data_IF_248459184228
#
_entry.id   IF_248459184228
#
_cell.length_a   1.000
_cell.length_b   1.000
_cell.length_c   1.000
_cell.angle_alpha   90.00
_cell.angle_beta   90.00
_cell.angle_gamma   90.00
#
_symmetry.space_group_name_H-M   'P 1'
#
loop_
_entity.id
_entity.type
_entity.pdbx_description
1 polymer ?
#
# COMPACT_ATOMS: atom_id res chain seq x y z
N UNK A 1 18.83 4.57 0.91
CA UNK A 1 17.83 4.77 2.42
C UNK A 1 17.07 3.70 2.63
N UNK A 2 16.70 3.28 4.11
CA UNK A 2 15.42 2.79 4.28
C UNK A 2 14.29 3.83 4.27
N UNK A 3 13.09 3.46 4.13
CA UNK A 3 11.72 3.78 3.92
C UNK A 3 10.96 3.00 4.52
N UNK A 4 10.28 3.84 5.75
CA UNK A 4 8.89 3.29 6.43
C UNK A 4 7.49 2.87 5.66
N UNK A 5 6.92 1.97 5.79
CA UNK A 5 5.61 1.77 4.92
C UNK A 5 4.40 1.43 6.70
N UNK A 6 3.65 2.82 6.12
CA UNK A 6 2.61 2.35 6.63
C UNK A 6 1.12 1.74 5.99
N UNK A 7 0.65 0.90 6.39
CA UNK A 7 -0.40 0.15 5.49
C UNK A 7 -1.81 -0.06 6.33
N UNK A 8 -2.41 0.46 6.42
CA UNK A 8 -4.29 0.31 6.47
C UNK A 8 -4.83 -0.40 5.77
N UNK A 9 -5.33 -1.68 6.16
CA UNK A 9 -6.17 -3.01 5.50
C UNK A 9 -7.46 -3.05 5.86
N UNK A 10 -8.13 -2.94 4.38
CA UNK A 10 -9.78 -2.74 4.68
C UNK A 10 -10.27 -4.28 4.22
N UNK A 11 -10.78 -4.85 5.30
CA UNK A 11 -11.53 -6.38 5.04
C UNK A 11 -13.31 -6.21 4.37
N UNK A 12 -13.47 -7.03 3.85
CA UNK A 12 -15.21 -7.31 3.67
C UNK A 12 -15.58 -7.27 4.77
N UNK A 13 -16.90 -6.88 5.49
CA UNK A 13 -17.07 -7.29 6.83
C UNK A 13 -16.54 -6.84 7.74
N UNK A 14 -15.53 -6.22 7.84
CA UNK A 14 -14.68 -5.79 9.16
C UNK A 14 -14.69 -4.23 8.82
N UNK A 15 -15.09 -3.53 10.25
CA UNK A 15 -15.04 -2.19 10.63
C UNK A 15 -14.30 -1.37 10.48
N UNK A 16 -13.51 -2.11 11.74
CA UNK A 16 -12.18 -1.37 11.66
C UNK A 16 -10.44 -1.83 10.55
N UNK A 17 -10.02 -0.72 10.07
CA UNK A 17 -9.21 -1.14 9.52
C UNK A 17 -7.62 -2.19 10.27
N UNK A 18 -6.97 -3.30 9.86
CA UNK A 18 -5.76 -3.31 10.45
C UNK A 18 -4.63 -2.58 10.02
N UNK A 19 -3.72 -2.24 10.59
CA UNK A 19 -2.85 -1.49 10.67
C UNK A 19 -1.40 -2.31 10.73
N UNK A 20 -0.53 -2.47 9.49
CA UNK A 20 0.57 -2.89 9.23
C UNK A 20 1.94 -2.16 9.34
N UNK A 21 2.86 -1.63 9.78
CA UNK A 21 4.25 -1.20 9.07
C UNK A 21 5.02 -2.00 8.73
N UNK A 22 5.93 -1.97 7.93
CA UNK A 22 7.32 -2.29 7.39
C UNK A 22 8.11 -1.53 6.94
N UNK A 23 9.30 -2.06 6.80
CA UNK A 23 10.69 -0.83 6.15
C UNK A 23 11.11 -1.34 4.79
N UNK A 24 11.32 -0.67 3.88
CA UNK A 24 11.86 -1.08 2.39
C UNK A 24 13.34 -0.06 2.38
N UNK A 25 14.45 -0.81 1.78
CA UNK A 25 15.50 -0.48 1.15
C UNK A 25 15.10 0.51 -0.30
N UNK A 26 15.27 1.35 -0.20
CA UNK A 26 15.64 1.95 -1.81
C UNK A 26 16.88 1.17 -2.82
N UNK A 27 16.15 1.50 -3.97
CA UNK A 27 14.98 2.22 -4.51
C UNK A 27 14.42 0.97 -4.63
N UNK A 28 12.83 1.42 -3.94
CA UNK A 28 11.86 0.77 -4.10
C UNK A 28 10.97 0.50 -5.53
N UNK A 29 10.70 -0.65 -5.91
CA UNK A 29 9.45 -0.65 -7.34
C UNK A 29 8.55 -1.46 -6.72
N UNK A 30 7.44 -0.85 -7.81
CA UNK A 30 6.10 -1.35 -7.39
C UNK A 30 5.76 -3.24 -7.36
N UNK A 31 6.24 -3.74 -7.92
CA UNK A 31 6.75 -5.31 -7.98
C UNK A 31 6.97 -5.65 -6.80
N UNK A 32 8.33 -5.20 -6.01
CA UNK A 32 8.98 -5.55 -4.68
C UNK A 32 8.03 -5.03 -3.74
N UNK A 33 7.16 -4.14 -3.70
CA UNK A 33 6.23 -3.29 -2.69
C UNK A 33 4.94 -4.34 -2.51
N UNK A 34 4.40 -4.99 -4.26
CA UNK A 34 3.60 -5.45 -4.09
C UNK A 34 4.06 -7.29 -3.71
N UNK A 35 4.83 -7.60 -3.79
CA UNK A 35 5.57 -9.25 -3.28
C UNK A 35 5.82 -9.25 -1.90
N UNK A 36 6.19 -8.07 -1.22
CA UNK A 36 5.88 -7.98 0.27
C UNK A 36 4.94 -7.51 1.03
N UNK A 37 3.83 -6.59 0.43
CA UNK A 37 2.59 -6.63 0.98
C UNK A 37 1.47 -8.05 1.03
N UNK A 38 2.32 -8.94 -0.64
CA UNK A 38 1.49 -10.63 -0.60
C UNK A 38 1.73 -11.45 0.70
N UNK A 39 3.58 -11.29 0.61
CA UNK A 39 3.94 -12.03 1.76
C UNK A 39 3.47 -11.68 3.17
N UNK A 40 2.99 -10.91 3.22
CA UNK A 40 2.65 -10.07 4.83
C UNK A 40 1.29 -10.18 5.18
N UNK A 41 0.52 -10.73 4.17
CA UNK A 41 -1.20 -10.63 4.11
C UNK A 41 -1.54 -12.21 3.58
N UNK A 42 -0.53 -13.45 3.31
CA UNK A 42 -0.59 -14.16 3.16
C UNK A 42 -1.88 -14.94 1.71
N UNK A 43 -0.98 -15.04 0.62
CA UNK A 43 -1.14 -15.02 -0.81
C UNK A 43 -2.68 -16.08 -0.82
N UNK A 44 -2.69 -16.94 -0.16
CA UNK A 44 -4.06 -17.63 0.30
C UNK A 44 -5.22 -17.11 0.20
N UNK A 45 -5.04 -15.84 0.92
CA UNK A 45 -6.63 -15.31 1.28
C UNK A 45 -6.92 -14.47 0.68
N UNK A 46 -6.45 -13.60 -0.10
CA UNK A 46 -6.91 -12.76 -1.40
C UNK A 46 -6.68 -13.13 -2.44
N UNK A 47 -7.17 -12.86 -3.72
CA UNK A 47 -7.24 -13.30 -5.06
C UNK A 47 -7.13 -11.71 -5.61
N UNK A 48 -7.92 -10.46 -4.90
CA UNK A 48 -7.59 -9.64 -5.44
C UNK A 48 -7.45 -8.55 -4.40
N UNK A 49 -6.39 -7.98 -4.45
CA UNK A 49 -6.31 -6.72 -3.24
C UNK A 49 -5.79 -5.00 -4.28
N UNK A 50 -6.99 -4.25 -4.09
CA UNK A 50 -6.54 -2.96 -4.68
C UNK A 50 -5.72 -2.35 -3.75
N UNK A 51 -4.47 -1.43 -3.90
CA UNK A 51 -3.95 -1.09 -3.59
C UNK A 51 -4.11 0.50 -3.54
N UNK A 52 -4.03 1.96 -2.57
CA UNK A 52 -4.16 3.27 -2.81
C UNK A 52 -3.53 4.06 -2.12
N UNK A 53 -3.54 5.17 -2.35
CA UNK A 53 -2.97 6.15 -1.61
C UNK A 53 -3.47 7.25 -1.86
N UNK A 54 -3.58 8.43 -0.79
CA UNK A 54 -4.06 9.59 -0.58
C UNK A 54 -3.54 11.08 -0.77
N UNK A 55 -4.18 11.25 -1.87
CA UNK A 55 -3.44 12.25 -2.76
C UNK A 55 -3.54 13.65 -1.67
N UNK A 56 -3.04 14.81 -2.48
CA UNK A 56 -2.92 16.60 -1.78
C UNK A 56 -4.75 16.93 -1.47
N UNK A 57 -5.57 16.28 -2.35
CA UNK A 57 -6.96 16.52 -2.32
C UNK A 57 -7.91 15.61 -1.24
N UNK A 58 -7.32 14.94 -0.47
CA UNK A 58 -7.64 14.21 0.05
C UNK A 58 -8.68 12.72 -0.04
N UNK A 59 -8.46 12.58 -1.57
CA UNK A 59 -8.60 11.59 -2.38
C UNK A 59 -8.23 10.38 -2.38
N UNK A 60 -8.82 9.12 -2.69
CA UNK A 60 -8.12 8.04 -2.78
C UNK A 60 -7.94 7.59 -4.33
N UNK A 61 -6.52 7.66 -4.26
CA UNK A 61 -6.55 7.13 -5.67
C UNK A 61 -5.92 5.88 -5.67
N UNK A 62 -6.28 4.73 -6.76
CA UNK A 62 -5.17 3.55 -6.67
C UNK A 62 -4.17 3.90 -7.95
N UNK A 63 -3.22 2.57 -6.74
CA UNK A 63 -2.33 1.91 -7.78
C UNK A 63 -2.42 1.08 -8.58
N UNK A 64 -1.92 1.00 -9.63
CA UNK A 64 -2.24 -0.42 -10.57
C UNK A 64 -0.67 -0.14 -11.29
N UNK A 65 0.02 0.41 -11.20
CA UNK A 65 1.79 0.12 -12.29
C UNK A 65 2.49 1.20 -12.01
N UNK A 66 3.70 1.24 -12.17
CA UNK A 66 4.54 1.31 -11.67
C UNK A 66 4.64 3.31 -11.72
N UNK A 67 4.44 4.01 -12.40
CA UNK A 67 4.67 5.23 -12.54
C UNK A 67 3.26 5.87 -11.07
N UNK A 68 2.10 5.15 -11.53
CA UNK A 68 1.18 5.73 -10.50
C UNK A 68 2.01 4.94 -8.85
N UNK A 69 2.45 4.36 -8.69
CA UNK A 69 3.54 4.60 -7.53
C UNK A 69 4.69 5.26 -7.06
N UNK A 70 5.04 5.43 -8.09
CA UNK A 70 6.60 6.71 -8.33
C UNK A 70 5.55 8.01 -7.62
N UNK A 71 4.86 8.71 -8.79
CA UNK A 71 3.96 9.39 -8.36
C UNK A 71 3.30 9.31 -6.28
N UNK A 72 3.32 8.29 -6.20
CA UNK A 72 2.66 8.47 -4.68
C UNK A 72 3.82 8.34 -3.67
N UNK A 73 4.97 8.08 -4.10
CA UNK A 73 6.57 7.96 -3.23
C UNK A 73 6.73 9.62 -3.42
N UNK A 74 6.97 10.41 -4.45
CA UNK A 74 6.96 11.42 -4.79
C UNK A 74 6.10 12.72 -3.90
N UNK A 75 4.87 12.29 -3.99
CA UNK A 75 4.20 12.92 -3.06
C UNK A 75 4.59 13.13 -1.82
N UNK A 76 4.26 11.73 -0.91
CA UNK A 76 4.82 11.62 0.08
C UNK A 76 6.53 11.87 0.48
N UNK A 77 7.43 12.11 -0.06
CA UNK A 77 8.78 11.84 0.16
C UNK A 77 9.26 12.97 1.58
N UNK A 78 8.65 13.47 1.77
CA UNK A 78 9.33 14.78 2.50
C UNK A 78 8.25 13.99 3.90
N UNK A 79 7.32 12.96 3.57
CA UNK A 79 6.62 12.45 5.16
C UNK A 79 7.92 11.49 5.63
N UNK A 80 7.70 10.77 7.09
CA UNK A 80 8.33 9.96 7.78
C UNK A 80 7.93 8.81 7.56
N UNK A 81 7.00 8.13 6.64
CA UNK A 81 5.74 7.01 6.38
C UNK A 81 5.59 7.49 4.81
N UNK A 82 6.00 5.94 4.42
CA UNK A 82 4.76 6.34 3.00
C UNK A 82 3.45 5.42 3.27
N UNK A 83 2.46 6.04 3.54
CA UNK A 83 0.81 5.68 3.51
C UNK A 83 0.17 5.10 2.76
N UNK A 84 0.05 4.12 2.33
CA UNK A 84 -1.02 3.40 1.74
C UNK A 84 -2.18 2.50 2.57
N UNK A 85 -3.32 2.56 1.59
CA UNK A 85 -4.89 1.83 2.11
C UNK A 85 -4.98 0.19 0.83
N UNK A 86 -5.07 -0.99 1.64
CA UNK A 86 -5.00 -2.15 1.15
C UNK A 86 -6.92 -1.93 0.61
N UNK A 87 -7.57 -2.16 0.33
CA UNK A 87 -9.14 -3.08 -0.13
C UNK A 87 -8.79 -4.41 -0.46
N UNK A 88 -9.03 -5.50 0.48
CA UNK A 88 -9.08 -6.73 -0.11
C UNK A 88 -10.88 -6.87 -0.35
N UNK A 89 -10.89 -7.92 -1.74
CA UNK A 89 -12.18 -7.86 -2.33
C UNK A 89 -12.42 -9.78 -1.75
N UNK A 90 -13.66 -9.72 -1.10
CA UNK A 90 -14.25 -10.79 -0.85
C UNK A 90 -14.38 -11.43 -2.66
N UNK A 91 -14.57 -13.39 -2.53
CA UNK A 91 -14.60 -13.35 -3.87
C UNK A 91 -16.24 -13.51 -4.34
#
# INVERSE_FOLDING_TARGET
MERQFKISIFRPGVEEPEYRRFSMREPIRFGQFRSKIYHLFNPYLTPTIRILWTDKDGDDVTVRRENEFFLALDFMDDTSEYIFKLYLQAR
#
